data_IF_069761659436
#
_entry.id   IF_069761659436
#
_cell.length_a   1.000
_cell.length_b   1.000
_cell.length_c   1.000
_cell.angle_alpha   90.00
_cell.angle_beta   90.00
_cell.angle_gamma   90.00
#
_symmetry.space_group_name_H-M   'P 1'
#
loop_
_entity.id
_entity.type
_entity.pdbx_description
1 polymer ?
#
# COMPACT_ATOMS: atom_id res chain seq x y z
N UNK A 1 25.01 5.85 0.84
CA UNK A 1 24.99 6.67 1.91
C UNK A 1 23.79 7.04 2.42
N UNK A 2 22.32 7.51 1.76
CA UNK A 2 21.00 7.40 2.87
C UNK A 2 20.80 6.03 2.91
N UNK A 3 20.79 4.52 1.49
CA UNK A 3 20.59 3.54 2.59
C UNK A 3 20.35 2.94 3.56
N UNK A 4 21.79 3.66 3.39
CA UNK A 4 23.17 2.74 4.84
C UNK A 4 22.32 2.98 6.41
N UNK A 5 22.25 4.32 6.70
CA UNK A 5 21.14 4.41 7.85
C UNK A 5 19.80 3.88 7.88
N UNK A 6 19.06 3.96 6.97
CA UNK A 6 17.60 3.26 6.68
C UNK A 6 17.76 1.75 7.50
N UNK A 7 18.70 1.09 6.29
CA UNK A 7 19.12 -0.23 6.72
C UNK A 7 19.51 -0.59 8.22
N UNK A 8 20.24 0.43 8.90
CA UNK A 8 20.58 -0.07 10.26
C UNK A 8 19.35 0.34 10.86
N UNK A 9 18.85 1.43 11.07
CA UNK A 9 17.54 1.55 11.57
C UNK A 9 16.86 0.78 10.97
N UNK A 10 16.82 0.08 10.52
CA UNK A 10 15.45 -0.55 10.22
C UNK A 10 15.90 -2.32 11.19
N UNK A 11 17.41 -2.67 11.20
CA UNK A 11 17.71 -3.56 12.15
C UNK A 11 17.84 -3.91 13.85
N UNK A 12 18.11 -2.13 13.78
CA UNK A 12 17.57 -1.82 15.27
C UNK A 12 16.23 -1.61 15.73
N UNK A 13 15.48 -0.97 14.75
CA UNK A 13 13.76 -1.30 15.06
C UNK A 13 12.93 -1.44 14.05
N UNK A 14 12.47 -2.76 13.49
CA UNK A 14 11.25 -3.15 12.49
C UNK A 14 10.10 -2.66 12.40
N UNK A 15 9.67 -2.04 13.28
CA UNK A 15 8.33 -1.21 13.77
C UNK A 15 8.25 -0.68 13.12
N UNK A 16 9.38 0.47 13.31
CA UNK A 16 9.88 1.95 12.90
C UNK A 16 10.08 2.07 11.49
N UNK A 17 10.08 1.05 10.84
CA UNK A 17 10.41 1.07 9.61
C UNK A 17 9.18 0.57 8.89
N UNK A 18 8.41 -0.75 9.18
CA UNK A 18 6.72 -0.61 9.06
C UNK A 18 6.27 0.12 9.00
N UNK A 19 5.99 0.90 9.99
CA UNK A 19 4.98 1.96 10.38
C UNK A 19 5.07 3.06 9.39
N UNK A 20 6.81 3.50 9.01
CA UNK A 20 7.31 4.46 7.56
C UNK A 20 6.94 4.39 6.74
N UNK A 21 6.69 2.75 6.34
CA UNK A 21 6.75 2.12 4.87
C UNK A 21 4.78 2.28 4.88
N UNK A 22 4.06 1.85 5.80
CA UNK A 22 2.74 2.35 5.88
C UNK A 22 2.08 3.50 5.67
N UNK A 23 2.56 4.27 6.49
CA UNK A 23 2.29 5.88 6.21
C UNK A 23 2.59 6.40 4.55
N UNK A 24 4.23 5.82 3.95
CA UNK A 24 4.34 6.96 2.75
C UNK A 24 3.31 6.34 1.91
N UNK A 25 3.18 4.48 1.94
CA UNK A 25 2.36 4.23 1.05
C UNK A 25 0.71 4.94 1.12
N UNK A 26 0.26 5.83 2.09
CA UNK A 26 -1.32 5.98 2.65
C UNK A 26 -1.16 7.47 1.99
N UNK A 27 0.17 8.22 2.36
CA UNK A 27 0.28 9.22 1.67
C UNK A 27 0.16 9.49 0.50
N UNK A 28 0.91 8.46 -0.64
CA UNK A 28 0.95 8.19 -1.59
C UNK A 28 -0.19 7.99 -2.66
N UNK A 29 -1.00 7.13 -2.32
CA UNK A 29 -2.67 6.81 -2.23
C UNK A 29 -3.28 7.76 -2.14
N UNK A 30 -3.08 9.03 -1.50
CA UNK A 30 -3.79 9.95 -0.91
C UNK A 30 -3.50 11.40 -1.93
N UNK A 31 -2.54 11.02 -2.83
CA UNK A 31 -2.36 11.98 -3.88
C UNK A 31 -3.43 12.11 -4.76
N UNK A 32 -3.90 10.89 -4.81
CA UNK A 32 -4.50 10.47 -6.12
C UNK A 32 -6.07 10.59 -6.24
N UNK A 33 -7.03 10.75 -4.58
CA UNK A 33 -8.41 10.74 -4.28
C UNK A 33 -8.09 12.31 -3.34
N UNK A 34 -8.42 13.06 -3.89
CA UNK A 34 -8.74 14.72 -2.79
C UNK A 34 -10.36 15.22 -2.74
N UNK A 35 -10.76 14.62 -2.82
CA UNK A 35 -12.81 14.71 -1.99
C UNK A 35 -13.39 13.24 -2.14
N UNK A 36 -14.02 13.28 -1.08
CA UNK A 36 -15.56 12.70 -1.12
C UNK A 36 -16.46 12.04 -2.15
N UNK A 37 -16.44 12.85 -3.13
CA UNK A 37 -17.53 12.13 -4.39
C UNK A 37 -16.07 11.79 -5.56
N UNK A 38 -14.31 11.49 -5.11
CA UNK A 38 -13.61 11.48 -6.25
C UNK A 38 -13.25 10.05 -5.77
N UNK A 39 -13.08 9.17 -6.86
CA UNK A 39 -12.10 7.60 -6.99
C UNK A 39 -10.94 7.98 -7.96
N UNK A 40 -10.10 7.03 -7.17
CA UNK A 40 -9.01 6.32 -7.63
C UNK A 40 -8.44 5.28 -7.57
N UNK A 41 -7.85 4.40 -8.68
CA UNK A 41 -7.19 2.96 -8.22
C UNK A 41 -6.21 3.26 -8.68
N UNK A 42 -4.98 2.32 -7.27
CA UNK A 42 -3.98 2.90 -7.30
C UNK A 42 -3.35 1.44 -7.45
N UNK A 43 -2.20 1.39 -8.26
CA UNK A 43 -1.30 -0.29 -8.65
C UNK A 43 -0.51 -0.26 -7.78
N UNK A 44 -0.11 -1.48 -6.65
CA UNK A 44 1.24 -1.79 -6.59
C UNK A 44 1.44 -3.15 -6.88
N UNK A 45 3.32 -2.66 -7.41
CA UNK A 45 3.57 -3.78 -8.27
C UNK A 45 4.49 -4.56 -7.34
N UNK A 46 3.90 -5.01 -6.06
CA UNK A 46 5.02 -5.41 -5.15
C UNK A 46 4.30 -6.37 -3.98
N UNK A 47 4.72 -7.55 -4.25
CA UNK A 47 4.09 -9.12 -3.22
C UNK A 47 4.11 -8.49 -2.17
N UNK A 48 5.14 -7.78 -1.27
CA UNK A 48 5.17 -7.29 0.40
C UNK A 48 4.16 -6.64 0.29
N UNK A 49 3.74 -5.65 -0.62
CA UNK A 49 2.66 -5.10 -0.18
C UNK A 49 1.76 -4.89 0.75
N UNK A 50 0.77 -6.40 0.16
CA UNK A 50 -0.14 -7.01 1.29
C UNK A 50 0.31 -7.24 2.52
N UNK A 51 1.52 -7.47 2.61
CA UNK A 51 1.99 -7.83 4.32
C UNK A 51 1.80 -6.32 5.02
N UNK A 52 2.20 -5.75 4.19
CA UNK A 52 2.13 -3.97 4.81
C UNK A 52 1.05 -3.20 5.22
N UNK A 53 -0.05 -3.73 3.78
CA UNK A 53 -1.29 -2.73 4.04
C UNK A 53 -3.04 -3.88 4.30
N UNK A 54 -2.20 -5.22 4.67
CA UNK A 54 -3.12 -5.87 5.35
C UNK A 54 -3.46 -6.30 6.33
N UNK A 55 -2.22 -6.99 6.11
CA UNK A 55 -2.07 -7.92 7.80
C UNK A 55 -1.07 -7.52 8.94
N UNK A 56 -0.50 -6.18 8.44
CA UNK A 56 0.08 -5.26 9.98
C UNK A 56 -1.04 -4.29 10.67
N UNK A 57 -0.38 -4.54 11.60
CA UNK A 57 -1.18 -3.44 13.28
C UNK A 57 -0.93 -2.04 12.63
N UNK A 58 -0.33 -1.59 11.86
CA UNK A 58 -0.05 0.36 12.05
C UNK A 58 -0.75 0.37 10.58
N UNK A 59 -1.30 -0.46 9.90
CA UNK A 59 -2.89 -0.36 8.75
C UNK A 59 -3.94 0.24 8.92
N UNK A 60 -4.30 1.48 8.91
CA UNK A 60 -5.87 2.15 9.50
C UNK A 60 -6.81 0.83 8.50
N UNK A 61 -7.83 -0.49 9.45
CA UNK A 61 -8.83 -1.13 8.76
C UNK A 61 -9.58 0.02 7.47
N UNK A 62 -9.84 1.21 7.67
CA UNK A 62 -10.58 1.45 5.99
C UNK A 62 -9.33 1.51 4.62
N UNK A 63 -8.09 1.55 4.99
CA UNK A 63 -7.30 0.84 4.21
C UNK A 63 -6.93 -0.37 3.99
N UNK A 64 -7.10 -1.21 4.64
CA UNK A 64 -7.15 -2.79 4.80
C UNK A 64 -8.40 -3.49 4.10
N UNK A 65 -9.47 -2.46 4.02
CA UNK A 65 -10.71 -2.93 3.44
C UNK A 65 -10.49 -2.40 1.85
N UNK A 66 -9.95 -1.38 1.58
CA UNK A 66 -9.12 -1.09 0.21
C UNK A 66 -8.84 -2.15 -0.39
N UNK A 67 -7.23 -2.84 0.16
CA UNK A 67 -6.76 -3.65 -0.62
C UNK A 67 -7.02 -4.70 -1.32
N UNK A 68 -7.43 -4.89 -2.15
CA UNK A 68 -7.58 -5.91 -3.26
C UNK A 68 -6.10 -6.63 -4.05
N UNK A 69 -6.50 -7.91 -3.65
CA UNK A 69 -5.07 -9.30 -4.09
C UNK A 69 -5.20 -9.77 -5.82
N UNK A 70 -4.55 -9.15 -6.52
CA UNK A 70 -4.53 -10.24 -7.93
C UNK A 70 -3.71 -10.69 -7.62
N UNK A 71 -3.34 -11.78 -8.47
CA UNK A 71 -2.49 -12.91 -8.70
C UNK A 71 -1.93 -12.93 -10.30
N UNK A 72 -2.51 -12.39 -10.99
CA UNK A 72 -1.98 -11.40 -11.95
C UNK A 72 -2.35 -10.33 -12.78
N UNK A 73 -1.79 -9.48 -13.68
CA UNK A 73 -2.12 -8.59 -14.02
C UNK A 73 -3.15 -8.32 -14.67
N UNK A 74 -3.75 -8.94 -15.29
CA UNK A 74 -4.59 -9.41 -16.51
C UNK A 74 -5.77 -9.60 -15.73
N UNK A 75 -5.53 -10.34 -14.43
CA UNK A 75 -6.94 -10.20 -13.59
C UNK A 75 -7.30 -9.27 -13.00
N UNK A 76 -6.52 -7.88 -13.04
CA UNK A 76 -6.67 -7.09 -12.18
C UNK A 76 -7.09 -5.64 -13.39
N UNK A 77 -6.82 -6.27 -14.72
CA UNK A 77 -7.79 -5.59 -15.64
C UNK A 77 -8.58 -5.56 -16.23
N UNK A 78 -9.36 -7.42 -15.92
CA UNK A 78 -10.36 -7.98 -16.23
C UNK A 78 -11.59 -7.59 -15.28
N UNK A 79 -11.08 -7.69 -13.83
CA UNK A 79 -12.33 -7.25 -13.24
C UNK A 79 -12.91 -5.61 -13.40
N UNK A 80 -12.18 -4.70 -13.97
CA UNK A 80 -12.56 -3.51 -14.58
C UNK A 80 -13.26 -3.40 -15.56
N UNK A 81 -13.37 -4.56 -16.49
CA UNK A 81 -13.75 -4.20 -17.73
C UNK A 81 -15.44 -5.18 -17.31
N UNK A 82 -15.29 -5.92 -16.55
CA UNK A 82 -17.09 -6.77 -15.88
C UNK A 82 -17.77 -5.64 -15.21
N UNK A 83 -17.40 -4.65 -14.74
CA UNK A 83 -18.17 -3.96 -13.78
C UNK A 83 -18.29 -2.02 -14.76
N UNK A 84 -18.40 -2.58 -16.11
CA UNK A 84 -18.99 -1.44 -16.79
C UNK A 84 -20.32 -2.30 -17.27
#
# INVERSE_FOLDING_TARGET
MAGDEVSARRKKDPNWYFGKAVTQMIQSYGRTTRSINDYSITYILDKRAIHYLKNDNFTPNWVKEAVIKYNTVEDSLMDKFDKK
#
